data_IF_620126717815
#
_entry.id   IF_620126717815
#
_cell.length_a   1.000
_cell.length_b   1.000
_cell.length_c   1.000
_cell.angle_alpha   90.00
_cell.angle_beta   90.00
_cell.angle_gamma   90.00
#
_symmetry.space_group_name_H-M   'P 1'
#
loop_
_entity.id
_entity.type
_entity.pdbx_description
1 polymer ?
#
# COMPACT_ATOMS: atom_id res chain seq x y z
N UNK A 1 -12.84 15.55 12.31
CA UNK A 1 -12.43 16.61 13.30
C UNK A 1 -11.86 15.21 14.73
N UNK A 2 -13.02 15.04 14.72
CA UNK A 2 -12.91 13.98 16.27
C UNK A 2 -11.79 13.07 15.74
N UNK A 3 -11.26 12.46 14.86
CA UNK A 3 -10.59 11.23 14.35
C UNK A 3 -9.07 11.89 14.38
N UNK A 4 -8.81 12.80 13.78
CA UNK A 4 -7.29 13.47 13.94
C UNK A 4 -7.00 13.84 15.65
N UNK A 5 -8.41 14.05 16.38
CA UNK A 5 -8.11 13.86 17.89
C UNK A 5 -7.82 13.37 18.57
N UNK A 6 -8.41 11.53 18.45
CA UNK A 6 -8.07 10.45 18.40
C UNK A 6 -6.44 9.89 17.97
N UNK A 7 -6.05 10.44 16.91
CA UNK A 7 -4.70 10.06 16.69
C UNK A 7 -4.10 10.88 16.87
N UNK A 8 -3.76 12.28 17.83
CA UNK A 8 -2.92 12.88 18.43
C UNK A 8 -2.80 12.40 19.69
N UNK A 9 -4.90 11.93 20.29
CA UNK A 9 -4.22 11.99 21.46
C UNK A 9 -3.43 10.22 21.69
N UNK A 10 -3.67 9.23 20.82
CA UNK A 10 -3.35 8.19 20.85
C UNK A 10 -1.26 8.26 20.89
N UNK A 11 -1.05 9.24 19.69
CA UNK A 11 0.74 9.56 19.57
C UNK A 11 1.04 10.34 21.30
N UNK A 12 0.26 11.12 21.62
CA UNK A 12 0.37 11.94 22.83
C UNK A 12 1.14 10.76 24.23
N UNK A 13 0.49 9.75 24.45
CA UNK A 13 0.29 8.34 24.90
C UNK A 13 1.01 7.48 24.97
N UNK A 14 1.35 7.71 23.48
CA UNK A 14 2.76 6.79 22.93
C UNK A 14 4.35 7.54 23.25
N UNK A 15 4.41 8.94 23.56
CA UNK A 15 5.40 10.17 23.80
C UNK A 15 5.09 10.95 24.66
N UNK A 16 4.92 10.61 26.00
CA UNK A 16 4.36 11.48 27.03
C UNK A 16 5.14 12.30 27.36
N UNK A 17 4.91 13.66 27.17
CA UNK A 17 5.77 14.63 27.94
C UNK A 17 6.97 15.35 26.20
N UNK A 18 6.49 14.49 25.18
CA UNK A 18 6.83 15.51 24.13
C UNK A 18 6.59 16.12 23.28
N UNK A 19 6.77 17.35 22.69
CA UNK A 19 5.58 17.91 21.80
C UNK A 19 6.22 17.12 20.64
N UNK A 20 5.41 17.77 20.00
CA UNK A 20 5.35 17.03 18.28
C UNK A 20 4.42 17.67 17.28
N UNK A 21 4.79 17.53 16.06
CA UNK A 21 4.29 17.91 15.05
C UNK A 21 3.87 16.79 13.79
N UNK A 22 2.44 17.11 13.43
CA UNK A 22 2.16 16.04 12.39
C UNK A 22 1.21 17.06 11.40
N UNK A 23 2.50 16.14 9.87
CA UNK A 23 1.91 17.18 8.76
C UNK A 23 2.04 16.06 7.77
N UNK A 24 0.61 16.24 6.99
CA UNK A 24 0.41 14.96 5.86
C UNK A 24 2.21 14.18 5.13
N UNK A 25 1.97 12.90 5.02
CA UNK A 25 2.99 12.58 4.56
C UNK A 25 3.01 12.12 3.26
N UNK A 26 1.67 11.48 2.89
CA UNK A 26 1.42 11.17 1.32
C UNK A 26 -0.56 10.46 1.26
N UNK A 27 -0.50 10.54 0.11
CA UNK A 27 -2.01 10.47 0.14
C UNK A 27 -2.36 8.81 -0.87
N UNK A 28 -2.67 8.08 -0.26
CA UNK A 28 -3.17 7.07 -0.76
C UNK A 28 -4.45 6.88 -1.76
N UNK A 29 -4.98 5.93 -2.64
CA UNK A 29 -6.27 5.87 -3.27
C UNK A 29 -6.81 4.90 -2.49
N UNK A 30 -6.10 4.62 -1.22
CA UNK A 30 -7.10 4.34 -0.06
C UNK A 30 -8.08 4.61 0.74
N UNK A 31 -8.40 4.45 2.24
CA UNK A 31 -9.02 5.02 3.17
C UNK A 31 -7.98 5.21 4.00
N UNK A 32 -6.69 5.08 3.77
CA UNK A 32 -4.84 5.00 4.40
C UNK A 32 -5.35 6.64 4.23
N UNK A 33 -4.70 7.20 5.50
CA UNK A 33 -4.04 8.67 5.74
C UNK A 33 -2.78 8.34 6.58
N UNK A 34 -1.20 9.21 5.99
CA UNK A 34 -0.41 8.95 6.33
C UNK A 34 0.22 10.22 7.13
N UNK A 35 1.03 10.46 7.78
CA UNK A 35 0.98 11.68 8.64
C UNK A 35 2.78 11.55 8.89
N UNK A 36 3.76 12.28 8.75
CA UNK A 36 4.90 12.28 9.05
C UNK A 36 5.07 12.76 10.74
N UNK A 37 5.41 12.23 11.41
CA UNK A 37 5.38 12.82 12.89
C UNK A 37 6.80 13.12 13.15
N UNK A 38 7.06 14.15 13.74
CA UNK A 38 8.71 15.34 14.05
C UNK A 38 8.51 15.19 15.39
N UNK A 39 9.74 15.42 16.16
CA UNK A 39 9.47 16.26 17.37
C UNK A 39 10.79 17.37 17.35
N UNK A 40 11.15 18.28 18.11
CA UNK A 40 11.68 19.37 17.79
C UNK A 40 13.08 18.77 18.65
N UNK A 41 12.86 17.60 19.02
CA UNK A 41 14.22 17.13 20.16
C UNK A 41 14.65 16.16 19.73
N UNK A 42 14.57 15.37 18.55
CA UNK A 42 14.87 14.72 17.61
C UNK A 42 14.75 14.49 15.99
N UNK A 43 15.77 14.17 15.63
CA UNK A 43 15.86 14.80 13.93
C UNK A 43 15.32 13.61 12.97
N UNK A 44 15.12 12.12 14.02
CA UNK A 44 14.34 10.97 13.04
C UNK A 44 12.94 11.42 13.28
N UNK A 45 12.25 11.09 11.91
CA UNK A 45 11.09 11.04 11.75
C UNK A 45 10.20 9.76 11.91
N UNK A 46 8.73 9.69 12.00
CA UNK A 46 8.34 8.37 11.90
C UNK A 46 6.73 8.72 10.65
N UNK A 47 6.47 7.80 10.48
CA UNK A 47 5.25 7.79 10.01
C UNK A 47 3.80 7.54 10.60
N UNK A 48 3.17 7.74 11.11
CA UNK A 48 1.69 7.31 11.75
C UNK A 48 0.54 7.08 10.35
N UNK A 49 0.22 5.95 10.24
CA UNK A 49 -0.98 5.09 9.68
C UNK A 49 -2.13 5.24 10.01
N UNK A 50 -2.93 6.32 9.54
CA UNK A 50 -4.28 6.15 10.14
C UNK A 50 -5.49 5.30 8.84
N UNK A 51 -5.85 3.81 9.80
CA UNK A 51 -6.85 3.27 8.75
C UNK A 51 -7.48 2.61 9.08
N UNK A 52 -8.94 3.72 8.88
CA UNK A 52 -10.07 3.83 10.54
C UNK A 52 -11.01 2.46 10.14
N UNK A 53 -10.99 1.36 11.17
CA UNK A 53 -11.63 0.24 10.88
C UNK A 53 -12.89 -0.33 10.37
N UNK A 54 -13.70 0.61 9.85
CA UNK A 54 -14.92 0.85 9.61
C UNK A 54 -14.34 0.39 7.84
N UNK A 55 -13.37 1.00 7.59
CA UNK A 55 -12.92 0.45 5.97
C UNK A 55 -11.76 -0.08 5.89
N UNK A 56 -10.52 -0.30 6.97
CA UNK A 56 -9.52 -0.87 6.60
C UNK A 56 -9.30 -1.95 7.78
N UNK A 57 -8.70 -3.09 7.31
CA UNK A 57 -7.58 -3.78 8.46
C UNK A 57 -6.43 -4.01 8.38
N UNK A 58 -5.48 -3.49 9.68
CA UNK A 58 -4.22 -3.27 9.61
C UNK A 58 -3.51 -4.58 9.45
N UNK A 59 -3.79 -5.66 9.85
CA UNK A 59 -3.24 -6.76 10.03
C UNK A 59 -2.54 -7.53 8.82
N UNK A 60 -3.33 -7.42 7.76
CA UNK A 60 -2.50 -7.77 6.38
C UNK A 60 -1.47 -6.90 6.39
N UNK A 61 -1.49 -5.40 6.29
CA UNK A 61 -0.26 -4.57 6.22
C UNK A 61 0.50 -5.10 7.30
N UNK A 62 0.65 -5.69 8.19
CA UNK A 62 1.63 -5.55 9.35
C UNK A 62 1.86 -7.06 9.05
N UNK A 63 1.27 -8.48 8.63
CA UNK A 63 1.62 -9.55 7.83
C UNK A 63 2.40 -9.14 6.84
N UNK A 64 2.31 -8.06 6.11
CA UNK A 64 2.99 -8.48 4.60
C UNK A 64 4.47 -7.35 5.24
N UNK A 65 4.08 -6.50 5.64
CA UNK A 65 5.54 -6.07 6.39
C UNK A 65 6.66 -7.16 7.01
N UNK A 66 6.03 -7.69 7.68
CA UNK A 66 7.04 -8.67 8.19
C UNK A 66 7.57 -9.79 7.38
N UNK A 67 6.67 -10.19 6.18
CA UNK A 67 7.32 -11.17 5.58
C UNK A 67 8.38 -10.40 4.58
N UNK A 68 7.77 -9.06 4.04
CA UNK A 68 8.72 -8.72 3.23
C UNK A 68 10.29 -7.98 3.77
N UNK A 69 10.32 -7.94 5.14
CA UNK A 69 10.98 -7.44 5.82
C UNK A 69 11.88 -8.77 6.23
N UNK A 70 11.41 -9.65 6.77
CA UNK A 70 12.14 -10.82 6.78
C UNK A 70 12.72 -11.59 5.34
N UNK A 71 12.22 -11.40 4.58
CA UNK A 71 12.84 -11.62 2.94
C UNK A 71 13.84 -10.73 2.76
N UNK A 72 14.55 -9.66 3.81
CA UNK A 72 15.56 -8.94 3.68
C UNK A 72 15.10 -7.44 2.48
N UNK A 73 13.63 -7.16 2.35
CA UNK A 73 13.32 -5.88 1.74
C UNK A 73 13.29 -4.83 2.61
N UNK A 74 13.53 -3.44 2.37
CA UNK A 74 13.71 -2.21 2.75
C UNK A 74 12.14 -2.15 2.99
N UNK A 75 11.37 -2.16 3.95
CA UNK A 75 10.04 -1.97 4.32
C UNK A 75 9.96 -1.27 5.46
N UNK A 76 8.71 -0.25 5.72
CA UNK A 76 8.36 0.31 7.09
C UNK A 76 8.50 -0.37 8.56
N UNK A 77 9.27 -0.45 9.16
CA UNK A 77 8.97 -1.44 10.29
C UNK A 77 7.47 -0.55 11.42
N UNK A 78 6.32 -1.43 11.66
CA UNK A 78 5.78 -1.25 12.20
C UNK A 78 6.47 -0.96 14.26
N UNK A 79 6.24 -0.17 14.87
CA UNK A 79 7.01 0.21 15.66
C UNK A 79 6.10 0.12 16.94
N UNK A 80 4.43 0.52 16.62
CA UNK A 80 3.37 0.50 17.75
C UNK A 80 2.32 0.31 16.97
N UNK A 81 1.41 -0.29 17.45
CA UNK A 81 0.03 -0.35 16.96
C UNK A 81 -1.33 -0.15 17.90
N UNK A 82 -2.00 -0.05 17.15
CA UNK A 82 -3.44 0.10 18.11
C UNK A 82 -4.25 -0.10 16.80
N UNK A 83 -4.84 -1.24 17.07
CA UNK A 83 -5.84 -2.09 16.03
C UNK A 83 -7.17 -2.17 16.28
N UNK A 84 -7.68 -1.52 17.26
CA UNK A 84 -8.94 -1.10 17.97
C UNK A 84 -9.43 0.40 17.13
N UNK A 85 -8.54 0.83 17.32
CA UNK A 85 -8.47 2.38 16.53
C UNK A 85 -7.60 2.49 15.29
N UNK A 86 -7.47 1.47 14.90
CA UNK A 86 -6.38 1.49 13.23
C UNK A 86 -5.41 2.61 13.45
N UNK A 87 -4.31 2.52 14.02
CA UNK A 87 -3.50 3.45 13.89
C UNK A 87 -1.88 2.55 14.12
N UNK A 88 -1.35 2.57 13.24
CA UNK A 88 0.45 2.60 13.44
C UNK A 88 0.98 3.58 13.29
N UNK A 89 2.14 3.20 13.99
CA UNK A 89 3.48 3.75 13.86
C UNK A 89 4.50 3.08 13.69
N UNK A 90 5.28 3.86 12.35
CA UNK A 90 6.05 3.20 11.16
C UNK A 90 7.19 4.34 11.38
N UNK A 91 8.19 3.47 10.81
CA UNK A 91 9.57 3.63 10.77
C UNK A 91 9.86 5.03 9.34
N UNK A 92 10.10 5.85 9.23
CA UNK A 92 10.36 6.89 8.15
C UNK A 92 11.12 6.59 6.90
N UNK A 93 10.69 6.36 5.77
CA UNK A 93 11.56 5.88 4.59
C UNK A 93 12.24 6.89 3.83
N UNK A 94 11.49 7.95 4.36
CA UNK A 94 11.80 9.31 3.74
C UNK A 94 10.60 9.85 2.71
N UNK A 95 11.03 11.03 1.99
CA UNK A 95 10.47 12.05 1.12
C UNK A 95 10.36 11.40 -0.30
N UNK A 96 11.75 11.21 -0.67
CA UNK A 96 11.86 11.50 -2.26
C UNK A 96 11.61 10.04 -2.61
N UNK A 97 10.63 9.89 -3.54
CA UNK A 97 9.85 8.35 -4.52
C UNK A 97 11.18 8.16 -5.64
N UNK A 98 11.27 7.06 -6.53
CA UNK A 98 11.90 6.82 -7.79
C UNK A 98 11.39 7.52 -8.45
N UNK A 99 10.15 8.22 -8.70
CA UNK A 99 9.83 9.07 -9.81
C UNK A 99 10.18 10.31 -9.37
N UNK A 100 10.55 10.89 -8.51
CA UNK A 100 11.22 12.38 -8.41
C UNK A 100 12.84 12.16 -8.06
N UNK A 101 13.18 10.83 -8.07
CA UNK A 101 14.30 10.91 -8.01
C UNK A 101 15.45 10.29 -9.37
N UNK A 102 14.94 9.60 -10.39
CA UNK A 102 14.82 9.17 -11.87
C UNK A 102 15.38 9.88 -12.77
N UNK A 103 15.94 9.47 -13.31
CA UNK A 103 16.69 10.54 -14.71
C UNK A 103 17.38 9.18 -15.45
N UNK A 104 17.91 9.52 -16.67
CA UNK A 104 18.59 8.44 -17.48
C UNK A 104 19.78 7.90 -17.36
N UNK A 105 20.68 9.14 -16.39
CA UNK A 105 21.79 8.21 -15.68
C UNK A 105 21.83 7.54 -14.76
N UNK A 106 20.75 7.50 -14.06
CA UNK A 106 20.37 6.42 -12.45
C UNK A 106 19.38 5.86 -12.87
N UNK A 107 18.90 5.53 -13.97
CA UNK A 107 17.59 4.85 -14.37
C UNK A 107 18.03 3.17 -13.90
N UNK A 108 18.49 2.77 -14.88
CA UNK A 108 19.64 1.74 -14.48
C UNK A 108 19.79 1.40 -13.34
N UNK A 109 20.31 2.13 -12.23
CA UNK A 109 20.81 1.71 -10.85
C UNK A 109 19.56 1.44 -9.81
N UNK A 110 18.82 2.09 -10.22
CA UNK A 110 17.52 2.51 -9.39
C UNK A 110 16.60 1.37 -9.90
N UNK A 111 16.13 1.04 -10.75
CA UNK A 111 15.31 -0.45 -11.51
C UNK A 111 16.53 -1.89 -10.72
N UNK A 112 17.77 -1.76 -11.21
CA UNK A 112 17.90 -3.08 -10.08
C UNK A 112 18.35 -3.58 -8.83
N UNK A 113 18.35 -2.14 -8.07
CA UNK A 113 17.66 -2.30 -6.63
C UNK A 113 16.36 -2.85 -6.36
N UNK A 114 15.18 -1.87 -7.37
CA UNK A 114 14.12 -2.23 -6.71
C UNK A 114 14.14 -4.15 -7.79
N UNK A 115 14.65 -4.67 -8.61
CA UNK A 115 14.21 -6.07 -9.00
C UNK A 115 14.81 -6.46 -8.08
N UNK A 116 16.34 -6.21 -7.54
CA UNK A 116 16.89 -6.84 -6.19
C UNK A 116 16.15 -7.08 -5.15
N UNK A 117 15.34 -6.32 -4.84
CA UNK A 117 14.33 -6.54 -3.64
C UNK A 117 13.25 -7.38 -4.04
N UNK A 118 12.30 -7.11 -5.29
CA UNK A 118 11.88 -7.85 -5.92
C UNK A 118 12.13 -9.51 -6.07
N UNK A 119 13.21 -9.99 -6.21
CA UNK A 119 13.64 -11.47 -6.50
C UNK A 119 14.00 -11.83 -4.99
N UNK A 120 14.51 -11.10 -3.66
CA UNK A 120 14.58 -11.35 -2.27
C UNK A 120 12.89 -11.92 -1.76
N UNK A 121 12.07 -11.01 -2.36
CA UNK A 121 10.44 -11.23 -1.82
C UNK A 121 9.80 -12.58 -2.83
N UNK A 122 10.34 -12.81 -3.84
CA UNK A 122 10.01 -14.05 -4.66
C UNK A 122 10.68 -14.99 -3.95
N UNK A 123 11.98 -15.25 -3.83
CA UNK A 123 12.97 -16.10 -3.15
C UNK A 123 12.33 -16.79 -1.68
N UNK A 124 11.85 -15.78 -0.86
CA UNK A 124 11.27 -16.12 -0.04
C UNK A 124 9.36 -15.97 -0.04
N UNK A 125 8.99 -16.39 -0.88
CA UNK A 125 7.54 -16.48 -0.86
C UNK A 125 7.31 -18.45 -0.56
N UNK A 126 5.95 -18.02 0.18
CA UNK A 126 5.62 -19.66 0.26
C UNK A 126 4.18 -19.89 -0.12
N UNK A 127 3.85 -20.92 -0.67
CA UNK A 127 2.53 -21.28 -0.44
C UNK A 127 1.63 -21.55 0.50
N UNK A 128 0.44 -20.96 0.88
CA UNK A 128 -0.02 -20.45 1.72
C UNK A 128 -0.07 -20.10 2.79
N UNK A 129 0.87 -19.36 2.77
CA UNK A 129 1.23 -18.24 3.72
C UNK A 129 0.44 -16.74 4.02
N UNK A 130 0.41 -16.45 2.46
CA UNK A 130 -0.82 -14.99 1.86
C UNK A 130 -2.25 -15.99 0.93
N UNK A 131 -3.03 -15.39 0.84
CA UNK A 131 -4.40 -16.19 -0.16
C UNK A 131 -3.93 -16.50 -1.27
N UNK A 132 -4.15 -17.22 -1.86
CA UNK A 132 -4.17 -17.26 -3.16
C UNK A 132 -4.84 -16.18 -4.09
N UNK A 133 -3.83 -15.97 -5.11
CA UNK A 133 -4.18 -14.59 -6.14
C UNK A 133 -5.27 -15.60 -7.48
N UNK A 134 -6.45 -15.85 -6.78
CA UNK A 134 -7.16 -17.05 -7.60
C UNK A 134 -8.23 -16.41 -8.97
N UNK A 135 -8.84 -16.99 -9.88
CA UNK A 135 -9.29 -16.34 -10.63
C UNK A 135 -10.18 -15.53 -10.46
N UNK A 136 -11.06 -15.63 -9.34
CA UNK A 136 -12.13 -14.63 -8.75
C UNK A 136 -11.12 -13.38 -8.19
N UNK A 137 -10.34 -12.80 -7.77
CA UNK A 137 -9.29 -11.66 -7.59
C UNK A 137 -8.64 -11.25 -8.75
N UNK A 138 -8.41 -12.31 -9.33
CA UNK A 138 -8.02 -11.86 -11.22
C UNK A 138 -8.88 -11.36 -11.97
N UNK A 139 -10.43 -11.98 -12.19
CA UNK A 139 -11.45 -11.37 -12.99
C UNK A 139 -11.94 -10.02 -11.77
N UNK A 140 -11.80 -9.68 -10.77
CA UNK A 140 -12.40 -8.43 -10.28
C UNK A 140 -11.06 -7.29 -10.38
N UNK A 141 -10.06 -7.60 -10.64
CA UNK A 141 -9.27 -6.71 -11.25
C UNK A 141 -9.31 -6.40 -12.80
N UNK A 142 -9.72 -7.41 -13.32
CA UNK A 142 -10.05 -7.19 -15.01
C UNK A 142 -11.17 -6.11 -15.21
N UNK A 143 -12.15 -6.72 -13.96
CA UNK A 143 -13.32 -5.64 -14.20
C UNK A 143 -13.20 -4.39 -14.05
N UNK A 144 -12.57 -3.93 -13.12
CA UNK A 144 -12.41 -2.32 -13.09
C UNK A 144 -12.26 -1.32 -14.61
N UNK A 145 -11.51 -2.86 -15.60
CA UNK A 145 -11.19 -1.41 -16.98
C UNK A 145 -12.85 -1.47 -17.74
N UNK A 146 -13.83 -2.06 -17.68
CA UNK A 146 -15.40 -1.55 -18.52
C UNK A 146 -15.76 -0.78 -17.42
N UNK A 147 -15.66 -1.23 -15.98
CA UNK A 147 -16.71 0.23 -14.82
C UNK A 147 -15.76 1.25 -15.17
N UNK A 148 -14.57 1.54 -14.73
CA UNK A 148 -14.09 2.86 -14.20
C UNK A 148 -13.49 3.34 -15.82
N UNK A 149 -12.54 2.48 -16.75
CA UNK A 149 -12.53 3.57 -17.78
C UNK A 149 -13.45 3.58 -18.91
N UNK A 150 -13.92 2.14 -19.17
CA UNK A 150 -14.87 2.33 -20.59
C UNK A 150 -16.46 3.29 -20.08
N UNK A 151 -16.99 3.11 -19.09
CA UNK A 151 -18.27 3.13 -18.80
C UNK A 151 -17.96 4.59 -18.21
N UNK A 152 -17.11 4.65 -16.67
CA UNK A 152 -16.97 6.62 -16.26
C UNK A 152 -16.53 6.94 -17.21
N UNK A 153 -15.05 6.73 -17.68
CA UNK A 153 -14.00 7.74 -18.14
C UNK A 153 -14.11 8.38 -19.33
N UNK A 154 -14.63 7.45 -20.16
CA UNK A 154 -14.77 7.88 -21.32
C UNK A 154 -16.24 7.40 -21.77
N UNK A 155 -17.49 7.15 -20.72
CA UNK A 155 -19.00 7.68 -21.15
C UNK A 155 -19.77 6.54 -22.18
N UNK A 156 -18.87 5.12 -22.32
CA UNK A 156 -19.60 4.74 -23.59
C UNK A 156 -20.27 3.54 -22.64
N UNK A 157 -21.45 3.04 -23.15
CA UNK A 157 -22.05 1.73 -22.82
C UNK A 157 -21.42 0.75 -24.04
N UNK A 158 -21.19 -0.88 -23.57
CA UNK A 158 -20.56 -1.60 -24.69
C UNK A 158 -22.11 -2.00 -25.07
N UNK A 159 -22.16 -2.80 -25.89
CA UNK A 159 -23.33 -3.72 -26.47
C UNK A 159 -22.86 -4.72 -25.94
N UNK A 160 -24.10 -5.45 -25.83
CA UNK A 160 -23.74 -7.34 -25.16
C UNK A 160 -22.71 -7.91 -26.46
N UNK A 161 -22.46 -8.02 -27.28
CA UNK A 161 -21.51 -8.91 -28.61
C UNK A 161 -20.11 -8.02 -27.92
N UNK A 162 -19.96 -6.77 -27.91
CA UNK A 162 -18.43 -5.89 -27.26
C UNK A 162 -18.04 -6.85 -25.33
N UNK A 163 -19.34 -6.35 -24.83
CA UNK A 163 -19.19 -7.35 -23.23
C UNK A 163 -19.07 -8.94 -23.24
N UNK A 164 -19.54 -9.37 -24.63
CA UNK A 164 -18.82 -11.05 -24.41
C UNK A 164 -17.72 -11.26 -24.78
N UNK A 165 -17.15 -10.52 -25.99
CA UNK A 165 -15.98 -10.46 -26.35
C UNK A 165 -14.87 -10.12 -25.61
N UNK A 166 -14.94 -9.15 -24.62
CA UNK A 166 -14.70 -9.13 -23.84
C UNK A 166 -14.19 -9.84 -22.50
N UNK A 167 -15.43 -10.45 -21.95
CA UNK A 167 -15.55 -11.73 -20.56
C UNK A 167 -14.23 -12.94 -21.50
N UNK A 168 -14.35 -12.99 -23.09
CA UNK A 168 -13.66 -14.13 -23.73
C UNK A 168 -12.11 -14.18 -23.61
N UNK A 169 -12.00 -12.48 -23.73
CA UNK A 169 -10.49 -12.04 -23.77
C UNK A 169 -10.12 -12.38 -21.84
N UNK A 170 -10.67 -11.67 -21.31
CA UNK A 170 -10.44 -12.18 -19.86
C UNK A 170 -10.45 -13.36 -19.55
N UNK A 171 -10.99 -14.42 -19.90
CA UNK A 171 -11.21 -15.62 -19.14
C UNK A 171 -9.89 -16.20 -20.30
N UNK A 172 -9.55 -15.72 -21.44
CA UNK A 172 -8.25 -15.95 -21.82
C UNK A 172 -6.94 -15.59 -20.96
N UNK A 173 -7.00 -14.22 -20.94
CA UNK A 173 -5.93 -14.00 -19.80
C UNK A 173 -5.63 -14.29 -18.57
N UNK A 174 -6.90 -15.16 -17.52
CA UNK A 174 -7.03 -15.85 -16.61
C UNK A 174 -6.38 -17.18 -17.02
N UNK A 175 -6.57 -17.82 -17.74
CA UNK A 175 -6.29 -18.92 -18.49
C UNK A 175 -4.72 -19.15 -18.54
N UNK A 176 -4.10 -17.92 -18.78
CA UNK A 176 -2.94 -18.36 -19.31
C UNK A 176 -1.78 -17.90 -18.09
N UNK A 177 -2.93 -17.03 -17.39
CA UNK A 177 -2.01 -16.75 -16.11
C UNK A 177 -1.86 -17.33 -14.65
N UNK A 178 -2.95 -18.37 -14.95
CA UNK A 178 -3.05 -19.75 -13.92
C UNK A 178 -2.95 -20.72 -14.14
N UNK A 179 -2.78 -21.04 -15.85
CA UNK A 179 -1.50 -22.48 -15.94
C UNK A 179 -0.24 -22.89 -15.37
#
# INVERSE_FOLDING_TARGET
>A
VERRQQLQSWIAAEFPGRAFELAPASADASFRRYFRLTFADDPVSLIVMDAPPSHEDCRPYIKVAGLFGAAGAHVPQVIRQNLEEGFLLLSDLGSTTYLQALTKDNAHNLYADALGALICIQNASQPGVLPEYDREMLMRELELFPVWYVSRHKGVTLTEEQTRQLYEIFDHILDVNLA
#
